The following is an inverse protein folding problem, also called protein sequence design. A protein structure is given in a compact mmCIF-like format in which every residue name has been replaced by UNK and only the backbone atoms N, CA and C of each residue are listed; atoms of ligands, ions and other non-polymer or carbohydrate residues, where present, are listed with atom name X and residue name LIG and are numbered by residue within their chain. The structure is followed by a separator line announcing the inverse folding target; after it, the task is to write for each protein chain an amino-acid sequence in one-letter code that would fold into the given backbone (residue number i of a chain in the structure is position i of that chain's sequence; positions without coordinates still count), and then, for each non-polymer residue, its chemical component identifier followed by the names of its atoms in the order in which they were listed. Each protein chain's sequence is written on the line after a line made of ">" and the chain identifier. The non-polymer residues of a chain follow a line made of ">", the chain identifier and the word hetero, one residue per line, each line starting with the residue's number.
data_IF_111662623321
#
_entry.id   IF_111662623321
#
_cell.length_a   1.000
_cell.length_b   1.000
_cell.length_c   1.000
_cell.angle_alpha   90.00
_cell.angle_beta   90.00
_cell.angle_gamma   90.00
#
_symmetry.space_group_name_H-M   'P 1'
#
loop_
_entity.id
_entity.type
_entity.pdbx_description
1 polymer ?
#
# COMPACT_ATOMS: atom_id res chain seq x y z
N UNK A 1 -3.46 -26.44 32.94
CA UNK A 1 -3.90 -27.06 31.30
C UNK A 1 -5.33 -26.32 31.39
N UNK A 2 -5.33 -25.54 30.81
CA UNK A 2 -6.60 -24.73 30.04
C UNK A 2 -6.54 -23.46 30.32
N UNK A 3 -5.64 -22.94 29.10
CA UNK A 3 -6.67 -21.11 28.46
C UNK A 3 -4.56 -20.82 27.49
N UNK A 4 -5.41 -21.39 26.67
CA UNK A 4 -4.38 -21.29 24.88
C UNK A 4 -5.09 -21.37 23.77
N UNK A 5 -6.53 -20.73 24.06
CA UNK A 5 -7.10 -20.71 22.59
C UNK A 5 -8.20 -19.21 22.68
N UNK A 6 -7.44 -18.14 22.57
CA UNK A 6 -8.67 -17.13 22.37
C UNK A 6 -7.63 -15.91 22.06
N UNK A 7 -6.61 -16.41 21.19
CA UNK A 7 -5.83 -14.59 20.71
C UNK A 7 -5.09 -15.17 19.01
N UNK A 8 -5.67 -15.95 18.59
CA UNK A 8 -5.76 -16.04 16.74
C UNK A 8 -6.78 -15.75 16.42
N UNK A 9 -7.74 -15.38 16.73
CA UNK A 9 -9.66 -15.27 15.89
C UNK A 9 -9.74 -13.42 15.72
N UNK A 10 -8.43 -12.88 16.31
CA UNK A 10 -9.00 -11.00 16.37
C UNK A 10 -8.32 -10.30 14.95
N UNK A 11 -7.26 -11.69 14.71
CA UNK A 11 -6.42 -10.70 13.29
C UNK A 11 -7.26 -10.73 12.04
N UNK A 12 -8.69 -11.60 11.95
CA UNK A 12 -8.96 -12.02 9.89
C UNK A 12 -10.26 -11.46 10.61
N UNK A 13 -10.44 -10.66 11.10
CA UNK A 13 -11.77 -9.54 10.61
C UNK A 13 -11.45 -8.31 10.47
N UNK A 14 -10.85 -8.19 9.56
CA UNK A 14 -10.09 -6.03 8.98
C UNK A 14 -10.13 -6.50 7.68
N UNK A 15 -10.45 -7.25 6.78
CA UNK A 15 -9.89 -7.57 5.31
C UNK A 15 -10.81 -7.99 4.99
N UNK A 16 -12.00 -8.41 5.29
CA UNK A 16 -13.37 -9.08 4.71
C UNK A 16 -14.30 -8.32 4.05
N UNK A 17 -13.77 -7.74 2.60
CA UNK A 17 -15.07 -6.82 1.76
C UNK A 17 -14.52 -6.66 0.30
N UNK A 18 -14.37 -7.60 -0.37
CA UNK A 18 -15.61 -7.57 -1.68
C UNK A 18 -15.20 -8.98 -2.29
N UNK A 19 -16.44 -9.38 -2.54
CA UNK A 19 -17.35 -10.50 -3.46
C UNK A 19 -18.24 -9.76 -3.94
N UNK A 20 -18.70 -9.66 -4.64
CA UNK A 20 -20.17 -9.62 -5.18
C UNK A 20 -20.10 -10.55 -6.60
N UNK A 21 -20.58 -12.21 -6.34
CA UNK A 21 -20.85 -13.09 -8.04
C UNK A 21 -21.73 -12.55 -8.10
N UNK A 22 -21.95 -12.03 -9.62
CA UNK A 22 -23.33 -12.52 -10.07
C UNK A 22 -23.39 -13.80 -10.91
N UNK A 23 -24.49 -14.48 -9.97
CA UNK A 23 -24.87 -15.68 -10.44
C UNK A 23 -25.64 -15.73 -11.89
N UNK A 24 -24.84 -16.34 -13.24
CA UNK A 24 -25.85 -16.19 -14.10
C UNK A 24 -25.74 -17.86 -14.54
N UNK A 25 -27.03 -17.81 -14.99
CA UNK A 25 -27.97 -19.28 -15.26
C UNK A 25 -27.57 -19.58 -16.29
N UNK A 26 -27.77 -20.84 -16.45
CA UNK A 26 -27.60 -20.95 -18.38
C UNK A 26 -28.77 -21.49 -18.75
N UNK A 27 -29.21 -21.18 -19.97
CA UNK A 27 -29.85 -21.21 -21.55
C UNK A 27 -29.48 -22.21 -22.38
N UNK A 28 -29.94 -23.19 -22.67
CA UNK A 28 -29.32 -24.00 -24.13
C UNK A 28 -30.27 -23.49 -25.05
N UNK A 29 -29.42 -24.07 -26.40
CA UNK A 29 -29.73 -23.55 -27.78
C UNK A 29 -29.00 -23.91 -28.23
N UNK A 30 -29.15 -25.05 -29.28
CA UNK A 30 -28.44 -25.64 -30.27
C UNK A 30 -28.65 -24.79 -31.46
N UNK A 31 -27.73 -24.87 -32.67
CA UNK A 31 -27.52 -25.84 -33.90
C UNK A 31 -26.47 -25.07 -34.93
N UNK A 32 -26.26 -26.44 -35.34
CA UNK A 32 -25.15 -26.14 -36.43
C UNK A 32 -25.39 -25.17 -37.84
N UNK A 33 -24.41 -25.48 -38.36
CA UNK A 33 -24.18 -25.94 -40.10
C UNK A 33 -23.09 -24.70 -40.53
N UNK A 34 -22.07 -25.30 -41.05
CA UNK A 34 -21.18 -26.09 -42.56
C UNK A 34 -21.25 -24.42 -43.20
N UNK A 35 -19.96 -24.74 -43.46
CA UNK A 35 -18.97 -24.26 -44.81
C UNK A 35 -19.40 -23.61 -45.96
N UNK A 36 -18.10 -23.08 -47.01
CA UNK A 36 -17.26 -23.22 -47.57
C UNK A 36 -16.37 -22.47 -48.01
N UNK A 37 -15.19 -22.79 -48.02
CA UNK A 37 -14.40 -22.03 -49.05
C UNK A 37 -14.78 -20.67 -50.17
N UNK A 38 -13.77 -19.85 -50.66
CA UNK A 38 -12.60 -20.07 -51.90
C UNK A 38 -11.97 -18.90 -52.00
N UNK A 39 -10.69 -18.59 -52.22
CA UNK A 39 -9.79 -18.51 -53.03
C UNK A 39 -10.01 -17.04 -53.83
N UNK A 40 -8.73 -16.20 -54.02
CA UNK A 40 -7.60 -16.30 -55.45
C UNK A 40 -7.75 -14.28 -55.21
N UNK A 41 -6.46 -14.21 -54.91
CA UNK A 41 -5.63 -14.07 -56.04
C UNK A 41 -5.39 -12.52 -57.02
N UNK A 42 -4.11 -11.68 -56.78
CA UNK A 42 -4.09 -11.52 -57.60
C UNK A 42 -3.10 -9.21 -58.05
N UNK A 43 -3.04 -9.05 -57.78
CA UNK A 43 -1.83 -8.17 -58.13
C UNK A 43 -2.39 -7.13 -59.05
N UNK A 44 -1.82 -5.68 -58.70
CA UNK A 44 -1.03 -5.17 -59.86
C UNK A 44 -0.76 -3.21 -59.16
N UNK A 45 0.38 -3.11 -58.97
CA UNK A 45 1.08 -1.33 -59.23
C UNK A 45 0.48 -0.33 -60.10
N UNK A 46 0.31 0.43 -59.10
CA UNK A 46 1.04 1.44 -59.63
C UNK A 46 1.08 2.80 -58.64
N UNK A 47 2.51 3.75 -59.08
CA UNK A 47 2.98 5.11 -58.14
C UNK A 47 1.73 5.99 -58.36
N UNK A 48 1.85 7.07 -57.84
CA UNK A 48 2.13 8.15 -57.62
C UNK A 48 2.01 8.92 -56.27
N UNK A 49 2.67 9.64 -55.76
CA UNK A 49 3.39 10.41 -54.56
C UNK A 49 2.19 11.39 -54.34
N UNK A 50 2.81 12.02 -52.86
CA UNK A 50 2.63 13.06 -52.33
C UNK A 50 1.75 13.83 -51.12
N UNK A 51 2.11 13.43 -50.31
CA UNK A 51 2.60 14.53 -49.22
C UNK A 51 1.73 14.25 -47.95
N UNK A 52 2.91 14.02 -47.18
CA UNK A 52 3.56 13.74 -45.91
C UNK A 52 2.53 14.45 -44.59
N UNK A 53 1.62 13.84 -44.51
CA UNK A 53 1.17 14.15 -42.37
C UNK A 53 1.67 12.93 -42.02
N UNK A 54 2.81 12.93 -41.16
CA UNK A 54 3.62 12.45 -40.32
C UNK A 54 2.95 12.75 -38.96
N UNK A 55 1.60 12.06 -38.84
CA UNK A 55 1.42 11.79 -37.26
C UNK A 55 1.80 10.78 -36.27
N UNK A 56 3.03 10.84 -36.50
CA UNK A 56 3.95 9.89 -35.71
C UNK A 56 3.57 10.26 -33.82
N UNK A 57 2.49 9.74 -33.63
CA UNK A 57 2.11 10.00 -32.05
C UNK A 57 3.49 9.41 -31.08
N UNK A 58 4.65 9.53 -31.11
CA UNK A 58 5.69 9.55 -30.42
C UNK A 58 4.39 9.78 -28.71
N UNK A 59 4.22 8.52 -28.33
CA UNK A 59 3.65 8.68 -26.95
C UNK A 59 4.82 9.09 -26.16
N UNK A 60 5.04 10.09 -25.61
CA UNK A 60 6.09 10.59 -24.67
C UNK A 60 5.66 9.90 -23.35
N UNK A 61 6.94 9.02 -23.25
CA UNK A 61 6.94 8.20 -22.28
C UNK A 61 7.00 9.16 -20.83
N UNK A 62 5.68 9.52 -20.23
CA UNK A 62 4.94 10.39 -19.50
C UNK A 62 5.79 9.71 -18.24
N UNK A 63 7.14 9.72 -17.68
CA UNK A 63 7.65 9.25 -16.45
C UNK A 63 6.79 9.37 -15.26
N UNK A 64 6.28 8.46 -14.34
CA UNK A 64 5.85 9.24 -12.80
C UNK A 64 6.85 9.76 -12.58
N UNK A 65 7.66 10.17 -12.80
CA UNK A 65 8.81 10.97 -12.34
C UNK A 65 8.15 12.59 -12.35
N UNK A 66 7.71 13.07 -11.22
CA UNK A 66 7.81 14.79 -11.28
C UNK A 66 9.09 15.29 -10.76
N UNK A 67 9.76 16.02 -11.63
CA UNK A 67 11.22 16.39 -11.10
C UNK A 67 11.08 17.26 -10.19
N UNK A 68 10.18 17.76 -9.41
CA UNK A 68 9.33 18.23 -7.76
C UNK A 68 9.43 16.97 -6.89
N UNK A 69 9.13 16.04 -7.03
CA UNK A 69 9.06 14.60 -6.20
C UNK A 69 10.38 14.56 -5.37
N UNK A 70 9.47 15.09 -3.86
CA UNK A 70 11.04 14.36 -3.26
C UNK A 70 10.37 13.12 -2.01
N UNK A 71 11.24 12.27 -2.06
CA UNK A 71 11.19 10.92 -1.32
C UNK A 71 11.05 10.96 0.49
N UNK A 72 9.98 10.85 0.80
CA UNK A 72 9.83 10.40 2.09
C UNK A 72 8.56 11.77 2.58
N UNK A 73 8.49 12.71 1.92
CA UNK A 73 7.95 14.60 1.79
C UNK A 73 6.38 13.96 0.94
N UNK A 74 6.41 13.47 -0.72
CA UNK A 74 5.41 13.81 -1.61
C UNK A 74 5.29 12.19 -1.87
N UNK A 75 5.46 11.55 -1.33
CA UNK A 75 4.89 9.85 -1.42
C UNK A 75 4.60 9.56 -0.30
N UNK A 76 3.54 8.41 0.03
CA UNK A 76 3.57 7.66 0.83
C UNK A 76 3.29 6.46 1.49
N UNK A 77 3.73 5.68 1.97
CA UNK A 77 3.55 4.03 2.25
C UNK A 77 2.63 3.48 1.26
N UNK A 78 1.33 4.05 1.15
CA UNK A 78 -0.36 3.83 0.67
C UNK A 78 0.21 3.35 -0.96
N UNK A 79 1.18 4.19 -1.57
CA UNK A 79 1.68 4.33 -2.89
C UNK A 79 2.51 3.50 -3.21
N UNK A 80 3.40 2.43 -2.01
CA UNK A 80 4.13 1.20 -2.13
C UNK A 80 4.09 0.37 -1.75
N UNK A 81 2.91 0.39 -0.67
CA UNK A 81 2.28 -0.84 -0.04
C UNK A 81 0.78 -0.81 0.51
N UNK A 82 -0.18 -1.45 -0.25
CA UNK A 82 -1.47 -1.16 0.73
C UNK A 82 -1.74 -1.82 1.93
N UNK A 83 -0.86 -2.12 2.69
CA UNK A 83 -0.96 -2.52 4.27
C UNK A 83 -0.59 -1.02 4.83
N UNK A 84 0.60 -0.28 4.71
CA UNK A 84 1.06 1.04 4.96
C UNK A 84 2.11 0.37 6.25
N UNK A 85 2.33 -1.06 6.22
CA UNK A 85 3.50 -1.63 6.74
C UNK A 85 4.62 -1.01 6.33
N UNK A 86 5.06 -0.93 5.49
CA UNK A 86 6.32 0.13 4.91
C UNK A 86 6.63 1.32 4.89
N UNK A 87 7.53 2.10 5.17
CA UNK A 87 8.51 3.01 4.81
C UNK A 87 9.13 3.56 4.47
N UNK A 88 9.53 4.38 3.11
CA UNK A 88 11.01 4.44 2.53
C UNK A 88 11.82 5.83 2.50
N UNK A 89 13.04 5.77 2.97
CA UNK A 89 13.91 7.28 2.38
C UNK A 89 14.79 6.59 1.56
N UNK A 90 15.85 7.95 1.30
CA UNK A 90 16.57 7.69 0.49
C UNK A 90 17.67 6.30 0.31
N UNK A 91 17.76 5.86 1.67
CA UNK A 91 18.92 4.96 1.58
C UNK A 91 18.59 3.45 1.74
N UNK A 92 16.91 3.33 2.11
CA UNK A 92 15.94 2.26 2.29
C UNK A 92 14.93 2.02 2.57
N UNK A 93 14.60 1.10 2.65
CA UNK A 93 12.75 0.55 3.32
C UNK A 93 12.80 0.36 4.80
N UNK A 94 12.21 0.91 5.92
CA UNK A 94 11.59 0.75 7.23
C UNK A 94 10.37 -0.47 7.05
N UNK A 95 10.72 -1.54 7.73
CA UNK A 95 9.53 -2.26 8.38
C UNK A 95 9.21 -2.60 9.90
N UNK A 96 7.85 -2.84 9.89
CA UNK A 96 7.79 -3.46 11.30
C UNK A 96 7.82 -5.09 11.17
N UNK A 97 8.16 -5.83 12.05
CA UNK A 97 7.62 -6.81 12.36
C UNK A 97 8.00 -7.27 13.76
N UNK A 98 6.10 -7.59 14.54
CA UNK A 98 6.78 -8.85 15.34
C UNK A 98 7.32 -7.81 16.59
N UNK A 99 6.64 -6.73 16.70
CA UNK A 99 7.57 -5.56 17.64
C UNK A 99 8.79 -5.40 17.85
N UNK A 100 9.35 -5.50 16.49
CA UNK A 100 10.66 -4.79 15.95
C UNK A 100 10.18 -3.39 14.60
N UNK A 101 11.28 -2.52 14.66
CA UNK A 101 11.25 -2.08 13.75
C UNK A 101 13.06 -2.54 12.92
N UNK A 102 12.69 -2.72 11.48
CA UNK A 102 13.82 -3.39 10.44
C UNK A 102 14.28 -2.00 9.64
N UNK A 103 15.62 -2.24 9.27
CA UNK A 103 16.04 -1.26 7.78
C UNK A 103 16.27 -1.96 7.04
N UNK A 104 16.03 -1.82 5.55
CA UNK A 104 17.02 -2.34 4.79
C UNK A 104 17.33 -1.58 3.70
N UNK A 105 19.07 -1.60 4.27
CA UNK A 105 20.42 -1.01 3.87
C UNK A 105 20.28 -1.42 2.31
N UNK A 106 20.24 -0.20 1.11
CA UNK A 106 19.89 -0.29 0.26
C UNK A 106 21.15 -0.46 -0.31
N UNK A 107 22.28 0.11 0.11
CA UNK A 107 23.45 0.38 -0.47
C UNK A 107 24.62 -0.62 -0.11
N UNK A 108 24.28 -1.40 1.39
CA UNK A 108 25.04 -2.40 1.80
C UNK A 108 24.44 -3.48 1.17
N UNK A 109 22.80 -3.86 0.91
CA UNK A 109 21.91 -4.80 0.40
C UNK A 109 21.74 -5.51 1.26
N UNK A 110 21.51 -5.07 2.40
CA UNK A 110 21.56 -5.81 4.06
C UNK A 110 19.96 -5.22 4.92
N UNK A 111 19.90 -6.37 5.61
CA UNK A 111 18.70 -6.02 6.30
C UNK A 111 19.22 -6.09 8.12
N UNK A 112 18.74 -5.21 8.65
CA UNK A 112 19.48 -4.69 10.19
C UNK A 112 17.98 -4.19 10.91
N UNK A 113 18.77 -4.72 11.92
CA UNK A 113 17.53 -4.24 13.30
C UNK A 113 17.97 -2.61 13.10
N UNK A 114 16.62 -1.82 13.21
CA UNK A 114 16.86 -0.13 13.17
C UNK A 114 17.50 0.18 14.42
N UNK A 115 18.08 -0.34 15.63
CA UNK A 115 19.05 -0.25 16.38
C UNK A 115 20.23 0.46 16.45
N UNK A 116 20.80 1.92 16.91
CA UNK A 116 22.25 2.38 16.88
C UNK A 116 23.20 2.36 18.17
N UNK A 117 22.27 1.82 18.90
CA UNK A 117 22.96 1.61 20.97
C UNK A 117 23.74 0.35 20.36
N UNK A 118 25.32 0.92 21.04
CA UNK A 118 26.24 0.42 21.06
C UNK A 118 26.14 -1.03 22.09
N UNK A 119 26.64 -2.23 21.93
CA UNK A 119 26.46 -3.07 22.62
C UNK A 119 25.11 -3.70 22.67
N UNK A 120 23.90 -3.35 21.89
CA UNK A 120 22.64 -4.09 22.15
C UNK A 120 22.56 -5.22 21.82
N UNK A 121 22.21 -6.00 22.40
CA UNK A 121 22.11 -7.75 22.24
C UNK A 121 20.44 -7.90 21.33
N UNK A 122 20.06 -6.75 21.09
CA UNK A 122 19.11 -6.55 20.04
C UNK A 122 17.59 -7.34 20.88
N UNK A 123 17.45 -7.88 21.82
CA UNK A 123 16.31 -9.06 22.50
C UNK A 123 15.03 -7.49 22.24
N UNK A 124 14.48 -8.57 21.60
CA UNK A 124 12.94 -7.07 21.53
C UNK A 124 11.79 -7.94 21.99
N UNK A 125 12.12 -9.75 22.11
CA UNK A 125 10.62 -9.88 22.51
C UNK A 125 10.70 -10.38 24.44
N UNK A 126 10.21 -9.86 25.15
CA UNK A 126 10.13 -9.95 26.48
C UNK A 126 9.56 -10.06 27.43
N UNK A 127 8.76 -10.92 28.46
CA UNK A 127 7.76 -11.20 28.89
C UNK A 127 7.04 -10.14 29.52
N UNK A 128 7.99 -9.49 30.06
CA UNK A 128 7.25 -7.74 30.88
C UNK A 128 7.04 -6.55 29.98
N UNK A 129 7.26 -6.88 28.51
CA UNK A 129 6.77 -6.02 27.46
C UNK A 129 8.11 -4.49 27.50
N UNK A 130 9.29 -5.32 28.04
CA UNK A 130 10.25 -3.93 28.22
C UNK A 130 11.65 -4.63 27.63
N UNK A 131 12.21 -4.08 27.05
CA UNK A 131 13.28 -4.02 26.02
C UNK A 131 13.58 -2.63 26.32
N UNK A 132 15.51 -2.79 26.73
CA UNK A 132 16.47 -1.68 25.99
C UNK A 132 17.13 -1.06 24.84
N UNK A 133 16.47 -2.56 24.22
CA UNK A 133 17.17 -2.14 22.71
C UNK A 133 15.94 -1.28 22.03
N UNK A 134 16.61 -0.24 21.24
CA UNK A 134 16.01 0.95 20.33
C UNK A 134 14.88 0.95 19.46
N UNK A 135 15.19 -0.50 18.61
CA UNK A 135 14.04 -1.14 17.93
C UNK A 135 12.99 -1.52 18.68
N UNK A 136 12.83 -1.40 19.76
CA UNK A 136 11.78 -2.54 20.27
C UNK A 136 10.42 -1.58 20.21
N UNK A 137 9.20 -2.02 19.82
CA UNK A 137 8.29 -1.10 19.63
C UNK A 137 6.50 -2.16 20.20
N UNK A 138 7.25 -2.16 21.29
CA UNK A 138 5.15 -3.62 21.75
C UNK A 138 4.44 -2.86 21.14
N UNK A 139 3.26 -3.67 20.89
CA UNK A 139 2.10 -3.62 20.38
C UNK A 139 1.30 -2.73 21.40
N UNK A 140 1.28 -2.87 22.20
CA UNK A 140 0.56 -2.48 23.68
C UNK A 140 0.67 -1.07 23.70
N UNK A 141 1.67 -0.28 23.44
CA UNK A 141 2.49 0.67 23.54
C UNK A 141 2.53 1.27 22.00
N UNK A 142 2.69 0.87 20.91
CA UNK A 142 3.09 1.13 19.80
C UNK A 142 1.92 0.70 18.26
N UNK A 143 1.34 1.33 18.25
CA UNK A 143 -0.14 0.90 17.39
C UNK A 143 0.17 0.96 15.33
N UNK A 144 1.93 0.78 15.07
CA UNK A 144 2.21 0.22 13.96
C UNK A 144 1.53 -0.14 12.97
N UNK A 145 0.46 -1.14 13.42
CA UNK A 145 -0.40 -2.01 12.98
C UNK A 145 -1.20 -0.77 12.22
N UNK A 146 -2.07 0.42 12.79
CA UNK A 146 -2.49 1.16 12.28
C UNK A 146 -1.48 2.01 10.79
N UNK A 147 -0.56 1.76 10.36
CA UNK A 147 0.38 2.91 9.85
C UNK A 147 1.03 3.04 10.15
N UNK A 148 2.44 3.70 9.39
CA UNK A 148 2.94 4.66 9.82
C UNK A 148 4.00 5.60 8.44
N UNK A 149 4.48 6.15 9.04
CA UNK A 149 5.02 7.38 7.66
C UNK A 149 6.69 7.68 7.94
N UNK A 150 7.32 7.74 6.81
CA UNK A 150 8.73 8.49 6.96
C UNK A 150 8.44 9.96 6.57
N UNK A 151 8.79 11.02 7.13
CA UNK A 151 8.21 12.25 6.67
C UNK A 151 9.53 13.24 7.44
N UNK A 152 10.76 14.10 6.50
CA UNK A 152 11.75 14.69 7.11
C UNK A 152 12.65 14.00 8.07
N UNK A 153 13.16 13.39 7.98
CA UNK A 153 14.32 12.34 8.37
C UNK A 153 13.43 11.99 9.77
N UNK A 154 12.47 11.45 9.60
CA UNK A 154 11.98 10.75 11.08
C UNK A 154 10.65 10.04 10.76
N UNK A 155 10.62 8.86 11.59
CA UNK A 155 9.65 7.82 11.48
C UNK A 155 8.00 8.23 12.26
N UNK A 156 7.13 8.27 11.26
CA UNK A 156 5.67 8.99 12.66
C UNK A 156 5.29 7.44 12.86
N UNK A 157 4.76 7.25 14.03
CA UNK A 157 3.30 6.34 13.86
C UNK A 157 2.58 6.64 15.35
N UNK A 158 1.56 6.17 15.62
CA UNK A 158 0.50 6.30 16.55
C UNK A 158 0.57 5.46 17.66
N UNK A 159 0.82 5.53 19.17
CA UNK A 159 0.93 5.36 20.03
C UNK A 159 0.27 5.44 21.60
N UNK A 160 0.16 4.66 22.28
CA UNK A 160 -0.39 5.29 24.10
C UNK A 160 0.73 6.59 24.37
N UNK A 161 -0.24 7.42 24.79
CA UNK A 161 0.13 8.67 25.38
C UNK A 161 1.29 7.96 26.86
N UNK A 162 2.58 8.77 27.05
CA UNK A 162 3.07 8.04 28.16
C UNK A 162 2.21 9.45 29.37
N UNK A 163 2.03 9.94 29.05
CA UNK A 163 1.06 11.15 30.12
C UNK A 163 -0.16 10.99 30.65
N UNK A 164 -1.21 10.47 29.61
CA UNK A 164 -2.19 9.70 29.96
C UNK A 164 -2.59 8.25 29.00
N UNK A 165 -2.79 7.47 29.98
CA UNK A 165 -3.06 5.90 29.50
C UNK A 165 -4.27 5.72 28.66
N UNK A 166 -5.26 6.76 29.07
CA UNK A 166 -6.46 6.46 28.32
C UNK A 166 -6.07 7.82 26.85
N UNK A 167 -5.24 8.20 26.71
CA UNK A 167 -5.23 8.21 25.34
C UNK A 167 -3.78 7.98 24.29
N UNK A 168 -4.34 8.09 22.47
CA UNK A 168 -3.57 7.76 21.91
C UNK A 168 -2.74 9.17 21.30
N UNK A 169 -1.46 9.37 21.05
CA UNK A 169 -1.08 10.24 20.91
C UNK A 169 0.20 9.73 19.47
N UNK A 170 0.48 10.82 18.69
CA UNK A 170 1.18 10.95 17.61
C UNK A 170 2.87 11.00 18.14
N UNK A 171 3.42 10.47 18.11
CA UNK A 171 4.80 9.45 17.99
C UNK A 171 5.68 10.36 17.34
N UNK A 172 7.14 11.03 17.04
CA UNK A 172 8.08 10.98 16.32
C UNK A 172 9.63 10.27 16.94
N UNK A 173 10.04 9.65 15.51
CA UNK A 173 11.15 8.20 16.11
C UNK A 173 12.15 8.88 15.11
N UNK A 174 13.26 9.04 15.82
CA UNK A 174 14.57 9.16 14.46
C UNK A 174 14.64 7.96 13.83
N UNK A 175 15.26 8.12 12.80
CA UNK A 175 15.75 7.38 11.65
C UNK A 175 16.51 5.68 12.09
N UNK A 176 17.01 5.87 13.26
CA UNK A 176 17.78 5.04 13.96
C UNK A 176 16.73 4.82 15.29
N UNK A 177 15.84 4.92 15.61
CA UNK A 177 14.97 4.37 16.50
C UNK A 177 15.89 5.24 17.78
N UNK A 178 16.60 5.98 18.04
CA UNK A 178 17.66 6.00 19.45
C UNK A 178 16.62 6.94 20.30
N UNK A 179 15.78 7.91 19.47
CA UNK A 179 14.77 9.15 20.09
C UNK A 179 13.37 8.71 19.56
N UNK A 180 12.55 8.99 21.00
CA UNK A 180 11.13 8.60 20.52
C UNK A 180 10.47 9.82 21.49
N UNK A 181 9.64 10.79 21.26
CA UNK A 181 9.06 12.22 21.15
C UNK A 181 7.47 11.87 20.84
N UNK A 182 6.45 12.08 21.80
CA UNK A 182 5.41 12.34 22.03
C UNK A 182 5.27 13.81 21.69
N UNK A 183 4.80 13.77 20.39
CA UNK A 183 4.28 15.12 19.22
C UNK A 183 3.21 15.65 20.10
N UNK A 184 2.03 14.42 20.34
CA UNK A 184 0.87 15.77 20.55
C UNK A 184 -0.06 14.17 20.79
N UNK A 185 -1.15 14.61 21.51
CA UNK A 185 -2.13 13.88 22.36
C UNK A 185 -3.67 13.93 21.18
N UNK A 186 -4.18 12.97 20.54
CA UNK A 186 -4.74 13.29 19.61
C UNK A 186 -6.27 12.84 19.71
N UNK A 187 -6.24 11.01 20.42
CA UNK A 187 -7.96 11.07 20.79
C UNK A 187 -7.79 10.59 22.29
N UNK A 188 -9.41 9.63 22.26
CA UNK A 188 -9.15 8.50 23.66
C UNK A 188 -8.57 7.20 22.53
N UNK A 189 -8.06 6.40 23.57
CA UNK A 189 -8.05 4.44 23.89
C UNK A 189 -9.03 3.94 23.52
N UNK A 190 -10.16 4.66 23.29
CA UNK A 190 -11.45 3.76 23.15
C UNK A 190 -11.96 3.62 22.11
N UNK A 191 -11.37 4.38 20.92
CA UNK A 191 -11.43 4.90 19.70
C UNK A 191 -10.33 4.57 18.92
N UNK A 192 -9.50 3.51 19.20
CA UNK A 192 -8.42 3.06 19.00
C UNK A 192 -8.57 2.05 17.85
N UNK A 193 -9.82 1.58 18.04
CA UNK A 193 -10.17 0.45 17.18
C UNK A 193 -10.84 0.95 15.58
N UNK A 194 -11.61 2.21 15.77
CA UNK A 194 -11.80 2.74 14.72
C UNK A 194 -11.08 3.76 14.01
N UNK A 195 -9.46 3.39 14.04
CA UNK A 195 -8.65 3.92 13.62
C UNK A 195 -8.54 2.80 12.22
N UNK A 196 -8.45 3.43 10.81
CA UNK A 196 -8.10 2.33 10.41
C UNK A 196 -6.81 2.31 9.08
N UNK A 197 -6.39 4.12 9.29
CA UNK A 197 -5.40 4.28 8.05
C UNK A 197 -4.77 5.68 8.95
N UNK A 198 -3.87 5.63 8.66
CA UNK A 198 -2.49 6.52 9.48
C UNK A 198 -1.56 7.07 7.97
N UNK A 199 -1.37 8.37 7.88
CA UNK A 199 -0.06 9.03 7.30
C UNK A 199 0.40 9.63 7.40
N UNK A 200 1.28 10.37 7.51
CA UNK A 200 1.88 11.96 7.51
C UNK A 200 2.08 12.18 5.63
N UNK A 201 1.61 13.25 5.35
CA UNK A 201 1.86 14.30 4.56
C UNK A 201 1.94 15.53 4.37
N UNK A 202 2.95 16.55 4.16
CA UNK A 202 3.12 17.86 4.10
C UNK A 202 3.25 18.74 5.61
N UNK A 203 3.68 17.79 6.27
CA UNK A 203 3.92 18.47 7.58
C UNK A 203 2.19 18.75 8.51
N UNK A 204 1.61 17.50 7.88
CA UNK A 204 -0.16 17.15 8.73
C UNK A 204 0.28 15.81 8.94
N UNK A 205 -0.02 15.17 9.99
CA UNK A 205 -0.52 14.16 9.67
C UNK A 205 -1.96 13.52 10.08
N UNK A 206 -2.76 12.65 9.42
CA UNK A 206 -3.61 12.24 9.14
C UNK A 206 -4.25 10.60 9.79
N UNK A 207 -5.69 10.99 10.10
CA UNK A 207 -5.98 9.27 10.37
C UNK A 207 -7.21 9.53 10.30
N UNK A 208 -8.02 7.95 10.25
CA UNK A 208 -9.25 7.95 9.44
C UNK A 208 -9.84 7.75 11.34
N UNK A 209 -11.27 8.38 11.51
CA UNK A 209 -12.09 7.54 12.62
C UNK A 209 -13.42 7.01 12.32
N UNK A 210 -13.54 5.69 11.87
CA UNK A 210 -14.40 4.92 11.33
C UNK A 210 -15.27 4.70 12.42
N UNK A 211 -16.76 5.02 13.07
CA UNK A 211 -17.70 4.62 13.66
C UNK A 211 -18.62 4.24 13.13
N UNK A 212 -19.88 3.30 13.99
CA UNK A 212 -21.40 3.10 13.35
C UNK A 212 -21.98 4.19 13.01
N UNK A 213 -21.43 5.20 13.40
CA UNK A 213 -22.23 6.86 13.21
C UNK A 213 -21.65 7.34 11.79
N UNK A 214 -20.86 7.21 11.87
CA UNK A 214 -20.00 8.83 11.05
C UNK A 214 -18.10 7.85 10.59
N UNK A 215 -17.74 8.26 9.31
CA UNK A 215 -16.14 8.11 8.97
C UNK A 215 -15.85 9.43 9.13
N UNK A 216 -14.39 9.85 9.90
CA UNK A 216 -13.87 10.74 9.57
C UNK A 216 -12.63 10.74 9.29
N UNK A 217 -12.21 11.51 8.42
CA UNK A 217 -10.72 12.23 8.27
C UNK A 217 -10.45 13.69 9.01
N UNK A 218 -9.59 13.12 10.10
CA UNK A 218 -8.75 14.22 10.92
C UNK A 218 -7.42 14.01 10.69
N UNK A 219 -6.77 14.88 11.23
CA UNK A 219 -5.38 15.99 11.01
C UNK A 219 -5.01 16.58 11.64
N UNK A 220 -3.60 16.29 12.16
CA UNK A 220 -3.22 17.58 13.10
C UNK A 220 -1.99 17.95 11.97
N UNK A 221 -1.24 19.67 12.47
CA UNK A 221 -0.34 19.92 12.16
C UNK A 221 0.88 19.22 12.80
N UNK A 222 2.25 18.70 12.47
CA UNK A 222 3.13 18.28 13.31
C UNK A 222 3.85 19.40 13.45
N UNK A 223 4.26 20.49 13.12
CA UNK A 223 5.11 21.50 13.35
C UNK A 223 4.83 22.53 14.52
N UNK A 224 2.98 22.47 14.51
CA UNK A 224 2.10 23.52 15.53
C UNK A 224 1.24 22.85 15.69
N UNK A 225 1.21 21.20 17.00
CA UNK A 225 0.35 20.36 17.36
C UNK A 225 -0.69 21.03 18.55
N UNK A 226 -0.83 21.93 18.16
CA UNK A 226 -2.20 22.75 18.82
C UNK A 226 -3.72 22.61 18.92
N UNK A 227 -4.03 21.68 17.58
CA UNK A 227 -5.30 21.39 17.63
C UNK A 227 -5.25 20.44 16.36
N UNK A 228 -6.13 19.38 17.01
CA UNK A 228 -7.09 18.46 15.84
C UNK A 228 -8.01 18.64 14.88
N UNK A 229 -7.88 19.21 13.53
CA UNK A 229 -9.26 19.14 12.86
C UNK A 229 -9.54 18.39 12.27
N UNK A 230 -11.42 18.29 11.89
CA UNK A 230 -11.94 17.67 11.40
C UNK A 230 -11.83 17.97 9.81
N UNK A 231 -11.33 17.74 9.03
CA UNK A 231 -11.12 17.90 7.67
C UNK A 231 -12.53 17.07 6.77
N UNK A 232 -12.59 16.11 6.70
CA UNK A 232 -14.11 15.08 6.38
C UNK A 232 -14.78 14.41 7.51
N UNK A 233 -15.92 14.63 7.09
CA UNK A 233 -17.18 13.79 7.60
C UNK A 233 -17.99 13.11 6.59
N UNK A 234 -17.96 11.85 6.29
CA UNK A 234 -19.34 10.81 6.05
C UNK A 234 -20.04 10.19 7.00
N UNK A 235 -21.47 10.23 6.79
CA UNK A 235 -22.38 10.06 7.68
C UNK A 235 -23.33 9.02 7.31
N UNK A 236 -22.94 8.49 6.09
CA UNK A 236 -23.65 7.36 5.55
C UNK A 236 -23.36 6.18 6.27
N UNK A 237 -24.52 4.92 6.29
CA UNK A 237 -24.55 3.95 7.03
C UNK A 237 -22.90 3.47 7.06
N UNK A 238 -22.59 2.33 7.50
CA UNK A 238 -21.24 1.57 7.92
C UNK A 238 -20.04 2.16 7.06
N UNK A 239 -20.12 3.73 7.10
CA UNK A 239 -19.31 4.51 6.14
C UNK A 239 -17.48 4.48 7.07
N UNK A 240 -16.83 3.90 5.96
CA UNK A 240 -15.02 3.75 6.14
C UNK A 240 -14.46 4.66 4.91
N UNK A 241 -13.15 5.32 5.62
CA UNK A 241 -12.14 5.96 5.26
C UNK A 241 -10.81 4.89 5.50
N UNK A 242 -10.61 4.66 4.05
CA UNK A 242 -9.43 3.77 3.33
C UNK A 242 -8.71 5.03 2.47
N UNK A 243 -7.32 4.35 2.59
CA UNK A 243 -5.94 4.48 1.41
C UNK A 243 -5.55 6.04 1.19
N UNK A 244 -4.99 6.07 2.14
CA UNK A 244 -4.22 7.86 2.31
C UNK A 244 -2.98 7.73 1.92
N UNK A 245 -2.93 8.79 0.48
CA UNK A 245 -2.21 8.92 -0.28
C UNK A 245 -1.98 10.24 -0.52
N UNK A 246 -0.66 10.55 -0.28
CA UNK A 246 0.07 11.99 -0.27
C UNK A 246 0.46 11.79 -2.31
N UNK A 247 0.23 12.78 -3.00
CA UNK A 247 0.83 13.41 -4.36
C UNK A 247 0.62 14.71 -4.28
N UNK A 248 2.04 15.42 -4.16
CA UNK A 248 2.54 16.58 -4.40
C UNK A 248 1.73 17.13 -3.62
N UNK A 249 0.70 18.57 -3.33
CA UNK A 249 0.15 18.92 -2.68
C UNK A 249 -1.17 18.80 -2.06
N UNK A 250 -1.16 17.65 -2.62
CA UNK A 250 -2.55 16.72 -2.28
C UNK A 250 -2.30 15.18 -1.20
N UNK A 251 -3.56 15.34 -0.55
CA UNK A 251 -4.03 14.00 0.43
C UNK A 251 -4.91 13.24 -0.69
N UNK A 252 -5.11 12.24 -1.01
CA UNK A 252 -5.89 11.48 -1.63
C UNK A 252 -6.51 10.38 -0.85
N UNK A 253 -7.79 9.99 -0.43
CA UNK A 253 -8.78 9.06 0.23
C UNK A 253 -9.87 8.80 -0.40
N UNK A 254 -10.27 7.04 -0.21
CA UNK A 254 -11.60 6.73 -0.63
C UNK A 254 -12.12 6.69 0.73
N UNK A 255 -13.81 6.87 0.72
CA UNK A 255 -14.48 6.63 1.92
C UNK A 255 -15.88 5.68 0.83
N UNK A 256 -15.81 4.85 1.64
CA UNK A 256 -16.80 3.41 1.52
C UNK A 256 -18.00 3.35 2.30
N UNK A 257 -19.05 3.28 1.98
CA UNK A 257 -20.69 3.38 2.81
C UNK A 257 -21.66 2.38 2.35
N UNK A 258 -22.04 1.62 3.13
CA UNK A 258 -23.46 0.61 2.67
C UNK A 258 -24.33 1.95 2.52
N UNK A 259 -25.43 1.41 1.44
CA UNK A 259 -26.39 1.72 0.66
C UNK A 259 -27.72 1.39 1.06
N UNK A 260 -27.65 0.57 2.09
CA UNK A 260 -28.49 -0.38 2.45
C UNK A 260 -28.21 -0.51 3.94
N UNK A 261 -29.39 -1.34 4.61
CA UNK A 261 -29.18 -2.08 5.37
C UNK A 261 -28.71 -3.12 6.19
N UNK A 262 -28.92 -3.89 4.98
CA UNK A 262 -28.19 -5.10 4.92
C UNK A 262 -26.99 -5.32 4.31
N UNK A 263 -26.05 -4.61 4.24
CA UNK A 263 -24.52 -4.43 3.83
C UNK A 263 -24.30 -5.03 2.48
N UNK A 264 -25.51 -5.62 1.78
CA UNK A 264 -25.48 -6.07 0.81
C UNK A 264 -24.86 -5.36 -0.51
N UNK A 265 -25.04 -3.50 -0.61
CA UNK A 265 -24.90 -2.81 -1.75
C UNK A 265 -23.85 -1.87 -0.88
N UNK A 266 -22.38 -2.14 -1.68
CA UNK A 266 -21.81 -0.66 -1.24
C UNK A 266 -21.31 0.49 -2.42
N UNK A 267 -21.03 1.46 -2.04
CA UNK A 267 -20.60 2.73 -2.31
C UNK A 267 -19.85 3.16 -2.56
N UNK A 268 -18.86 4.29 -3.02
CA UNK A 268 -18.04 5.01 -1.92
C UNK A 268 -17.54 6.08 -3.52
N UNK A 269 -16.76 6.82 -3.10
CA UNK A 269 -15.69 7.99 -3.98
C UNK A 269 -14.18 7.89 -3.70
N UNK A 270 -13.47 8.34 -4.19
CA UNK A 270 -12.29 8.79 -4.15
C UNK A 270 -12.40 10.37 -3.78
N UNK A 271 -11.55 10.86 -3.11
CA UNK A 271 -11.37 12.49 -2.62
C UNK A 271 -10.23 12.98 -2.77
N UNK A 272 -10.04 14.10 -2.96
CA UNK A 272 -9.18 15.05 -2.87
C UNK A 272 -8.88 16.08 -1.93
N UNK A 273 -8.18 16.00 -1.06
CA UNK A 273 -7.45 17.28 -0.28
C UNK A 273 -6.66 18.12 -0.41
N UNK A 274 -6.64 19.19 -0.76
CA UNK A 274 -5.88 20.33 -0.61
C UNK A 274 -5.35 20.79 0.15
N UNK A 275 -3.97 20.56 0.72
CA UNK A 275 -3.27 20.83 1.97
C UNK A 275 -2.97 22.02 2.39
N UNK A 276 -2.71 22.68 1.14
CA UNK A 276 -2.63 24.26 2.12
C UNK A 276 -4.01 25.08 2.09
N UNK A 277 -5.35 24.03 2.18
CA UNK A 277 -6.25 24.83 2.25
C UNK A 277 -7.26 24.24 3.22
N UNK A 278 -6.56 22.89 3.43
CA UNK A 278 -7.33 21.39 3.96
C UNK A 278 -9.10 21.96 3.45
N UNK A 279 -9.34 21.84 2.16
CA UNK A 279 -10.77 21.99 1.45
C UNK A 279 -10.58 20.56 0.96
N UNK A 280 -11.87 19.81 1.08
CA UNK A 280 -11.83 18.84 0.20
C UNK A 280 -12.81 18.69 -1.31
N UNK A 281 -12.56 17.72 -2.04
CA UNK A 281 -13.38 17.70 -3.72
C UNK A 281 -13.70 16.40 -3.84
N UNK A 282 -14.67 15.84 -3.90
CA UNK A 282 -15.21 14.43 -4.46
C UNK A 282 -14.14 14.77 -5.93
N UNK A 283 -13.67 13.22 -6.34
CA UNK A 283 -13.17 13.40 -7.76
C UNK A 283 -14.33 12.35 -8.86
N UNK A 284 -14.20 10.81 -8.05
CA UNK A 284 -14.50 10.00 -8.92
C UNK A 284 -15.74 8.81 -7.51
N UNK A 285 -16.40 7.93 -8.72
CA UNK A 285 -16.56 6.70 -7.63
C UNK A 285 -15.43 5.58 -7.32
N UNK A 286 -15.53 5.28 -6.80
CA UNK A 286 -14.68 3.61 -5.71
C UNK A 286 -14.11 2.89 -7.04
N UNK A 287 -13.24 2.84 -7.21
CA UNK A 287 -13.08 1.80 -8.33
C UNK A 287 -12.33 0.38 -7.44
N UNK A 288 -12.27 -0.69 -7.99
CA UNK A 288 -11.55 -1.67 -7.36
C UNK A 288 -10.49 -1.30 -6.42
N UNK A 289 -9.62 -0.95 -7.19
CA UNK A 289 -8.27 -0.55 -6.32
C UNK A 289 -7.65 0.28 -7.10
N UNK A 290 -6.69 1.52 -6.68
CA UNK A 290 -5.96 3.14 -7.07
C UNK A 290 -5.38 3.56 -6.71
N UNK A 291 -3.86 3.95 -7.46
CA UNK A 291 -3.20 4.51 -6.98
C UNK A 291 -2.81 6.12 -7.61
N UNK A 292 -1.84 6.71 -7.02
CA UNK A 292 -2.08 8.24 -7.58
C UNK A 292 -0.81 8.89 -7.88
N UNK A 293 -0.42 9.55 -8.73
CA UNK A 293 0.62 10.02 -9.54
C UNK A 293 0.39 11.47 -9.82
N UNK A 294 1.22 12.55 -9.74
CA UNK A 294 1.08 13.90 -10.96
C UNK A 294 -0.06 13.97 -11.66
N UNK A 295 -0.80 14.10 -10.37
CA UNK A 295 -2.63 14.61 -11.29
C UNK A 295 -3.39 13.63 -11.80
N UNK A 296 -3.03 12.69 -11.90
CA UNK A 296 -3.60 11.13 -12.38
C UNK A 296 -3.71 10.09 -11.39
N UNK A 297 -4.79 9.81 -11.30
CA UNK A 297 -5.64 8.42 -10.74
C UNK A 297 -5.33 7.05 -11.88
N UNK A 298 -4.28 6.23 -11.26
CA UNK A 298 -4.63 5.17 -12.21
C UNK A 298 -5.22 3.52 -11.44
N UNK A 299 -6.09 3.37 -11.77
CA UNK A 299 -7.27 2.78 -11.12
C UNK A 299 -7.55 1.16 -11.95
N UNK A 300 -7.76 -0.23 -11.08
CA UNK A 300 -8.43 -1.19 -11.70
C UNK A 300 -10.16 -1.33 -11.66
N UNK A 301 -10.97 -1.07 -12.86
CA UNK A 301 -11.48 -1.67 -12.85
C UNK A 301 -12.50 -2.80 -13.73
N UNK A 302 -13.35 -3.62 -13.84
CA UNK A 302 -13.94 -4.65 -14.54
C UNK A 302 -13.03 -5.38 -15.09
N UNK A 303 -11.82 -5.52 -14.44
CA UNK A 303 -10.24 -6.20 -15.65
C UNK A 303 -9.85 -5.56 -16.35
N UNK A 304 -9.92 -4.02 -16.37
CA UNK A 304 -8.89 -3.30 -17.04
C UNK A 304 -8.48 -2.32 -16.07
N UNK A 305 -7.07 -1.41 -16.73
CA UNK A 305 -6.62 -0.41 -16.31
C UNK A 305 -7.28 0.47 -16.64
N UNK A 306 -7.20 1.74 -15.95
CA UNK A 306 -7.59 3.18 -16.42
C UNK A 306 -6.80 4.23 -16.08
N UNK A 307 -6.44 4.97 -16.64
CA UNK A 307 -6.35 6.60 -16.01
C UNK A 307 -7.58 7.46 -16.14
N UNK A 308 -7.60 7.74 -14.89
CA UNK A 308 -8.74 9.12 -14.80
C UNK A 308 -7.46 10.25 -14.47
N UNK A 309 -7.37 11.58 -15.53
CA UNK A 309 -7.19 12.80 -15.62
C UNK A 309 -7.63 13.88 -14.55
N UNK A 310 -6.92 14.17 -13.35
CA UNK A 310 -7.87 15.23 -12.42
C UNK A 310 -8.58 16.47 -12.99
N UNK A 311 -7.86 17.18 -13.74
CA UNK A 311 -8.12 18.20 -14.53
C UNK A 311 -8.90 18.23 -15.30
N UNK A 312 -8.73 17.12 -16.27
CA UNK A 312 -9.70 17.34 -16.93
C UNK A 312 -11.11 16.51 -16.72
N UNK A 313 -11.40 15.96 -15.46
CA UNK A 313 -12.38 15.29 -15.09
C UNK A 313 -12.61 14.14 -16.64
N UNK A 314 -12.09 13.48 -16.59
CA UNK A 314 -12.07 12.33 -17.62
C UNK A 314 -10.73 11.24 -17.78
N UNK A 315 -11.82 9.78 -17.90
CA UNK A 315 -11.03 8.45 -17.68
C UNK A 315 -10.66 7.94 -18.88
N UNK A 316 -9.87 6.92 -19.19
CA UNK A 316 -9.30 6.55 -20.61
C UNK A 316 -8.61 5.02 -20.37
N UNK A 317 -9.45 3.82 -20.51
CA UNK A 317 -8.61 2.60 -20.42
C UNK A 317 -7.32 2.85 -21.50
N UNK A 318 -6.29 1.90 -20.53
CA UNK A 318 -4.87 2.17 -20.89
C UNK A 318 -4.73 1.23 -21.28
N UNK A 319 -5.12 -0.14 -20.30
CA UNK A 319 -4.81 -1.56 -20.96
C UNK A 319 -5.84 -2.34 -20.68
N UNK A 320 -6.17 -3.98 -20.67
CA UNK A 320 -7.00 -4.86 -19.90
C UNK A 320 -5.70 -5.51 -18.48
N UNK A 321 -6.19 -5.61 -17.72
CA UNK A 321 -5.92 -6.12 -16.62
C UNK A 321 -4.60 -7.16 -16.70
N UNK A 322 -3.57 -7.49 -16.89
CA UNK A 322 -2.89 -8.41 -16.57
C UNK A 322 -3.33 -9.80 -15.35
N UNK A 323 -4.16 -10.48 -16.03
CA UNK A 323 -4.29 -11.91 -15.55
C UNK A 323 -5.00 -11.82 -14.19
N UNK A 324 -6.01 -11.17 -14.04
CA UNK A 324 -7.20 -10.57 -13.28
C UNK A 324 -6.74 -9.84 -11.95
N UNK A 325 -5.17 -9.39 -12.46
CA UNK A 325 -5.13 -8.56 -10.99
C UNK A 325 -5.60 -7.86 -10.31
N UNK A 326 -6.11 -7.55 -8.78
CA UNK A 326 -6.70 -7.00 -8.14
C UNK A 326 -6.41 -5.55 -6.91
N UNK A 327 -5.07 -6.30 -7.51
CA UNK A 327 -3.91 -4.84 -6.85
C UNK A 327 -3.20 -4.27 -7.30
N UNK A 328 -3.19 -2.10 -7.21
CA UNK A 328 -1.90 -1.69 -7.79
C UNK A 328 -1.58 -0.64 -6.64
N UNK A 329 0.19 -0.59 -7.00
CA UNK A 329 0.88 0.07 -6.07
C UNK A 329 2.05 0.57 -7.06
N UNK A 330 2.63 2.08 -7.07
CA UNK A 330 3.33 2.39 -7.76
C UNK A 330 4.80 2.70 -6.90
N UNK A 331 5.67 3.15 -7.48
CA UNK A 331 7.04 3.96 -7.31
C UNK A 331 7.23 5.30 -8.08
N UNK A 332 8.57 5.71 -8.04
CA UNK A 332 8.53 6.93 -9.06
C UNK A 332 8.52 6.27 -10.38
N UNK A 333 8.77 4.88 -10.90
CA UNK A 333 9.48 4.47 -12.36
C UNK A 333 7.69 3.80 -12.76
N UNK A 334 7.29 3.15 -12.21
CA UNK A 334 6.52 2.43 -12.44
C UNK A 334 5.11 1.99 -11.49
N UNK A 335 4.03 1.03 -12.44
CA UNK A 335 2.79 0.55 -11.95
C UNK A 335 2.97 -0.72 -12.08
N UNK A 336 2.83 -1.08 -10.58
CA UNK A 336 2.84 -2.59 -10.22
C UNK A 336 1.34 -3.32 -10.20
N UNK A 337 1.26 -4.10 -10.81
CA UNK A 337 -0.45 -4.85 -10.91
C UNK A 337 0.12 -6.19 -10.25
N UNK A 338 -0.45 -6.70 -9.28
CA UNK A 338 -0.33 -8.40 -9.18
C UNK A 338 -2.19 -8.99 -9.08
N UNK A 339 -1.98 -10.25 -9.38
CA UNK A 339 -2.82 -11.12 -9.48
C UNK A 339 -3.12 -11.98 -8.15
N UNK A 340 -2.37 -11.70 -6.85
CA UNK A 340 -2.64 -12.22 -5.54
C UNK A 340 -3.41 -11.62 -4.79
N UNK A 341 -4.11 -12.81 -4.60
CA UNK A 341 -5.34 -12.82 -3.62
C UNK A 341 -5.05 -13.57 -2.36
N UNK A 342 -5.21 -12.70 -1.19
CA UNK A 342 -4.90 -13.24 0.24
C UNK A 342 -6.21 -14.24 0.56
N UNK A 343 -7.33 -14.50 0.10
CA UNK A 343 -8.25 -15.75 -0.10
C UNK A 343 -7.66 -17.03 -0.23
N UNK A 344 -6.52 -16.94 -1.40
CA UNK A 344 -6.19 -17.87 -2.27
C UNK A 344 -4.47 -18.41 -1.96
N UNK A 345 -4.23 -18.22 -0.42
CA UNK A 345 -2.93 -18.49 -0.06
C UNK A 345 -2.50 -20.19 -0.42
N UNK A 346 -1.07 -19.85 -1.05
CA UNK A 346 -0.24 -20.94 -1.67
C UNK A 346 -0.50 -21.11 -3.31
N UNK A 347 -0.79 -20.42 -4.18
CA UNK A 347 -0.41 -20.41 -5.86
C UNK A 347 0.87 -20.29 -6.09
N UNK A 348 1.14 -21.25 -7.12
CA UNK A 348 2.46 -21.38 -7.63
C UNK A 348 2.43 -20.27 -8.46
N UNK A 349 1.37 -19.79 -8.66
CA UNK A 349 0.96 -18.82 -10.27
C UNK A 349 0.70 -17.45 -9.44
N UNK A 350 1.20 -16.72 -8.66
CA UNK A 350 1.40 -15.29 -8.20
C UNK A 350 2.23 -15.10 -8.83
N UNK A 351 2.29 -13.62 -9.48
CA UNK A 351 2.76 -12.49 -10.31
C UNK A 351 2.63 -10.86 -10.07
N UNK A 352 4.06 -10.67 -10.18
CA UNK A 352 3.81 -8.71 -10.48
C UNK A 352 4.01 -8.47 -12.06
N UNK A 353 3.18 -7.64 -12.37
CA UNK A 353 3.56 -6.93 -13.39
C UNK A 353 3.58 -5.70 -13.15
N UNK A 354 5.04 -5.49 -13.92
CA UNK A 354 5.87 -4.30 -13.85
C UNK A 354 5.20 -3.60 -15.12
N UNK A 355 4.35 -1.78 -14.83
CA UNK A 355 4.18 -1.64 -16.15
C UNK A 355 4.48 0.14 -16.28
N UNK A 356 4.05 0.63 -17.81
CA UNK A 356 4.61 1.95 -17.83
C UNK A 356 2.65 2.68 -17.64
N UNK A 357 2.70 3.89 -17.31
CA UNK A 357 2.24 4.28 -17.56
C UNK A 357 1.15 4.60 -18.68
N UNK A 358 1.19 4.26 -19.81
CA UNK A 358 0.87 3.98 -20.90
C UNK A 358 0.25 2.12 -21.33
N UNK A 359 0.47 1.27 -20.37
CA UNK A 359 -0.74 0.67 -20.14
C UNK A 359 0.43 -1.05 -20.69
N UNK A 360 1.52 -0.36 -20.96
CA UNK A 360 2.70 -1.43 -21.86
C UNK A 360 3.62 -2.08 -20.37
N UNK A 361 2.95 -3.62 -20.97
CA UNK A 361 4.17 -4.60 -19.47
C UNK A 361 5.71 -4.58 -19.88
N UNK A 362 6.40 -4.15 -18.84
CA UNK A 362 7.54 -4.00 -18.60
C UNK A 362 8.44 -4.77 -18.45
N UNK A 363 7.91 -6.00 -17.29
CA UNK A 363 8.50 -6.60 -16.86
C UNK A 363 7.45 -7.87 -16.27
N UNK A 364 7.69 -9.63 -16.09
CA UNK A 364 6.48 -10.01 -15.28
C UNK A 364 7.39 -10.62 -14.02
N UNK A 365 7.17 -10.87 -12.81
CA UNK A 365 8.09 -11.13 -11.76
C UNK A 365 6.84 -12.45 -11.21
N UNK A 366 7.69 -13.78 -10.91
CA UNK A 366 6.65 -14.23 -10.55
C UNK A 366 7.09 -14.03 -9.21
N UNK A 367 5.73 -14.46 -8.86
CA UNK A 367 6.15 -14.71 -7.38
C UNK A 367 5.78 -15.90 -5.94
N UNK A 368 6.98 -16.08 -5.44
CA UNK A 368 7.18 -17.47 -4.95
C UNK A 368 6.27 -17.30 -3.88
N UNK A 369 5.76 -18.69 -3.15
CA UNK A 369 4.73 -18.90 -2.06
C UNK A 369 4.75 -17.57 -1.17
N UNK A 370 3.59 -16.97 -1.08
CA UNK A 370 3.47 -15.39 -1.08
C UNK A 370 2.28 -15.65 -0.14
N UNK A 371 2.43 -15.24 1.21
CA UNK A 371 1.10 -15.32 2.33
C UNK A 371 1.09 -13.07 2.37
N UNK A 372 2.13 -11.95 1.89
CA UNK A 372 1.43 -10.90 1.50
C UNK A 372 2.62 -10.39 0.71
N UNK A 373 2.24 -9.18 -0.18
CA UNK A 373 2.92 -8.88 -1.37
C UNK A 373 3.33 -7.29 -0.49
N UNK A 374 4.03 -6.72 -0.37
CA UNK A 374 4.47 -5.33 -0.62
C UNK A 374 5.61 -4.67 -1.24
N UNK A 375 5.01 -2.79 -1.39
CA UNK A 375 6.34 -2.42 -2.09
C UNK A 375 7.05 -2.20 -1.03
N UNK A 376 8.10 -1.17 -1.26
CA UNK A 376 9.04 -0.27 -0.81
C UNK A 376 9.65 0.40 -1.66
N UNK A 377 10.19 1.87 -2.06
CA UNK A 377 11.12 2.12 -2.82
C UNK A 377 12.11 1.86 -3.73
N UNK A 378 12.86 0.97 -3.04
CA UNK A 378 14.07 0.34 -3.52
C UNK A 378 13.84 -0.97 -4.32
N UNK A 379 12.87 -2.00 -3.27
CA UNK A 379 12.54 -3.49 -3.25
C UNK A 379 11.18 -3.60 -3.51
N UNK A 380 10.79 -4.84 -3.79
CA UNK A 380 9.59 -5.13 -3.44
C UNK A 380 9.51 -6.36 -2.32
N UNK A 381 8.56 -6.62 -2.11
CA UNK A 381 8.55 -7.60 -0.31
C UNK A 381 7.67 -8.67 -0.73
N UNK A 382 7.87 -10.02 -0.50
CA UNK A 382 6.68 -10.62 0.17
C UNK A 382 7.24 -11.38 1.25
N UNK A 383 6.24 -11.71 1.90
CA UNK A 383 6.25 -12.60 3.26
C UNK A 383 5.31 -14.56 2.94
N UNK A 384 6.36 -15.19 3.11
CA UNK A 384 6.17 -16.47 2.64
C UNK A 384 5.42 -17.46 3.61
N UNK A 385 4.86 -18.60 3.50
CA UNK A 385 4.05 -19.16 4.16
C UNK A 385 5.26 -19.65 4.91
N UNK A 386 6.28 -19.68 4.96
CA UNK A 386 7.56 -20.69 5.61
C UNK A 386 7.84 -19.82 6.59
N UNK A 387 7.97 -18.49 6.92
CA UNK A 387 7.67 -16.83 7.78
C UNK A 387 9.17 -16.33 7.52
N UNK A 388 9.35 -16.22 5.83
CA UNK A 388 10.40 -15.15 5.62
C UNK A 388 9.96 -14.49 5.06
N UNK A 389 10.96 -13.43 4.99
CA UNK A 389 10.98 -12.15 4.75
C UNK A 389 11.36 -11.91 3.41
N UNK A 390 11.16 -11.80 2.07
CA UNK A 390 12.56 -11.80 1.20
C UNK A 390 11.77 -10.53 0.44
N UNK A 391 12.75 -10.22 -0.22
CA UNK A 391 12.94 -9.00 -1.27
C UNK A 391 13.39 -9.31 -2.41
N UNK A 392 13.11 -8.55 -3.36
CA UNK A 392 13.66 -8.42 -4.73
C UNK A 392 14.13 -6.89 -5.41
N UNK A 393 15.53 -6.74 -5.61
CA UNK A 393 15.83 -5.49 -5.75
C UNK A 393 14.88 -4.92 -7.24
N UNK A 394 14.62 -3.60 -6.97
CA UNK A 394 13.53 -3.61 -8.57
C UNK A 394 14.79 -3.01 -9.46
N UNK A 395 16.06 -3.11 -9.18
CA UNK A 395 17.15 -2.78 -10.21
C UNK A 395 16.94 -4.12 -11.16
N UNK A 396 16.82 -5.34 -10.49
CA UNK A 396 16.92 -6.60 -11.21
C UNK A 396 15.30 -6.70 -12.30
N UNK A 397 14.76 -5.31 -12.60
CA UNK A 397 13.59 -5.32 -13.41
C UNK A 397 14.34 -4.99 -14.64
N UNK A 398 13.68 -5.43 -15.76
CA UNK A 398 13.88 -5.93 -17.39
C UNK A 398 15.32 -6.59 -17.07
N UNK A 399 16.12 -7.63 -16.04
CA UNK A 399 17.20 -7.83 -16.66
C UNK A 399 16.66 -9.19 -17.03
N UNK A 400 15.55 -9.90 -16.48
CA UNK A 400 15.22 -11.28 -16.72
C UNK A 400 15.27 -12.64 -16.05
N UNK A 401 16.05 -11.62 -15.21
CA UNK A 401 16.37 -13.01 -13.77
C UNK A 401 15.38 -11.99 -12.52
N UNK A 402 15.23 -12.61 -11.43
CA UNK A 402 14.21 -12.20 -10.30
C UNK A 402 14.57 -13.15 -9.15
N UNK A 403 16.06 -12.58 -8.57
CA UNK A 403 16.21 -13.37 -7.33
C UNK A 403 15.47 -12.76 -6.22
N UNK A 404 14.88 -13.30 -5.10
CA UNK A 404 13.82 -13.14 -4.23
C UNK A 404 15.32 -13.84 -2.90
N UNK A 405 15.67 -12.83 -2.63
CA UNK A 405 16.64 -12.87 -1.31
C UNK A 405 16.00 -12.81 0.16
N UNK A 406 16.35 -13.38 0.96
CA UNK A 406 16.08 -13.44 2.39
C UNK A 406 16.57 -11.66 2.96
N UNK A 407 15.55 -11.52 3.14
CA UNK A 407 15.48 -10.21 4.25
C UNK A 407 15.96 -10.77 5.85
N UNK A 408 14.90 -12.01 5.84
CA UNK A 408 14.72 -12.24 7.40
C UNK A 408 14.44 -13.46 7.61
N UNK A 409 14.01 -14.53 8.53
CA UNK A 409 13.38 -15.76 8.68
C UNK A 409 13.22 -15.51 9.80
N UNK A 410 11.86 -16.18 10.82
CA UNK A 410 11.34 -16.43 12.05
C UNK A 410 10.96 -18.03 11.71
N UNK A 411 12.15 -18.69 13.28
CA UNK A 411 11.63 -19.63 13.37
C UNK A 411 10.31 -20.05 13.70
N UNK A 412 9.22 -21.11 14.29
CA UNK A 412 8.26 -21.97 14.91
C UNK A 412 8.87 -21.41 16.26
N UNK A 413 9.81 -21.11 16.69
CA UNK A 413 10.28 -20.62 18.02
C UNK A 413 10.52 -18.90 18.56
N UNK A 414 10.27 -18.74 17.53
CA UNK A 414 10.16 -17.14 17.30
C UNK A 414 11.59 -16.49 17.12
N UNK A 415 12.10 -17.43 17.19
CA UNK A 415 14.01 -16.97 16.71
C UNK A 415 13.82 -16.18 15.50
N UNK A 416 14.38 -14.82 15.04
CA UNK A 416 14.66 -13.87 13.74
C UNK A 416 15.92 -14.52 13.30
N UNK A 417 16.31 -14.45 12.15
CA UNK A 417 17.85 -14.56 11.58
C UNK A 417 17.67 -13.91 10.40
N UNK A 418 18.95 -12.92 10.46
CA UNK A 418 18.80 -11.96 9.81
C UNK A 418 20.65 -12.50 9.39
N UNK A 419 20.63 -12.22 7.87
CA UNK A 419 22.32 -12.45 7.70
C UNK A 419 22.66 -13.23 8.39
N UNK A 420 22.55 -14.50 8.42
CA UNK A 420 23.13 -15.65 9.30
C UNK A 420 23.46 -15.52 10.43
N UNK A 421 23.21 -13.78 11.40
CA UNK A 421 23.17 -13.88 12.65
C UNK A 421 21.30 -14.20 13.19
N UNK A 422 21.73 -14.94 14.27
CA UNK A 422 20.57 -15.26 14.98
C UNK A 422 20.42 -14.29 16.46
N UNK A 423 19.24 -14.15 16.23
CA UNK A 423 18.70 -13.12 17.22
C UNK A 423 17.32 -13.91 18.04
N UNK A 424 17.70 -13.99 19.58
CA UNK A 424 16.52 -14.72 20.24
C UNK A 424 15.53 -13.73 20.23
N UNK A 425 14.50 -14.06 19.90
CA UNK A 425 12.82 -13.36 19.84
C UNK A 425 11.79 -14.40 21.19
N UNK A 426 11.95 -14.39 22.08
CA UNK A 426 11.83 -15.05 23.46
C UNK A 426 9.74 -14.68 23.16
N UNK A 427 8.75 -16.10 22.52
CA UNK A 427 7.39 -15.56 22.76
C UNK A 427 7.21 -16.14 24.38
#
# INVERSE_FOLDING_TARGET
>A
MKKLTLSILIFLLSISFVACGSANTPSQGSSASESTDSNSSNNASSNNSSSSNNNSNSGENTTLNDTSFKIGVDDQPFNLSRAGMSASNESGDYMFYQDTLYFHDNAANTTVIACNKPDCDHITNVDDGESDCNAFFPQDKYYYDKGFSYYNDSIYLLGKSSKDAKSVSLYKISKDASTREEVAKLISVSDLNSITVFAVHKGYAFWSLNTDKSAQLLAINIDKPTEVKKIFEGNELAAGIHNLIGSGDYLYFSNSYSEDKNYENWAGYINQLDINTLKTKKLMDMPDDYTVANGKIYYLESNALYCYTIDSDSSVKIADSPENSQLIIRDTDYLYLTNWDNEKVSSDNYKVFVMSTNGNIIDTIPIPDCEFFRGGLHNLYIETTDRKVKYLEKSQIQKGTHNWNTAYSVSETGQVTLNEWVYKIHY
#
